data_IF_124199997319
#
_entry.id   IF_124199997319
#
_cell.length_a   1.000
_cell.length_b   1.000
_cell.length_c   1.000
_cell.angle_alpha   90.00
_cell.angle_beta   90.00
_cell.angle_gamma   90.00
#
_symmetry.space_group_name_H-M   'P 1'
#
loop_
_entity.id
_entity.type
_entity.pdbx_description
1 polymer ?
#
# COMPACT_ATOMS: atom_id res chain seq x y z
N UNK A 1 18.62 -4.12 -10.03
CA UNK A 1 17.33 -5.10 -10.33
C UNK A 1 16.55 -5.18 -8.92
N UNK A 2 17.14 -4.81 -7.51
CA UNK A 2 15.96 -4.86 -6.56
C UNK A 2 15.14 -4.02 -6.53
N UNK A 3 16.14 -2.82 -6.78
CA UNK A 3 15.27 -1.51 -6.73
C UNK A 3 14.30 -1.63 -7.36
N UNK A 4 14.30 -2.34 -9.11
CA UNK A 4 13.30 -1.66 -9.89
C UNK A 4 12.37 -2.57 -9.55
N UNK A 5 12.19 -3.75 -8.51
CA UNK A 5 11.08 -4.67 -8.41
C UNK A 5 10.38 -4.11 -7.08
N UNK A 6 10.96 -3.67 -5.86
CA UNK A 6 10.26 -2.44 -4.81
C UNK A 6 9.88 -1.14 -5.59
N UNK A 7 10.56 -0.39 -6.21
CA UNK A 7 9.98 0.44 -7.26
C UNK A 7 8.27 -0.39 -7.42
N UNK A 8 8.32 -1.12 -8.18
CA UNK A 8 7.01 -2.18 -8.69
C UNK A 8 6.23 -1.99 -8.17
N UNK A 9 6.74 -2.79 -6.84
CA UNK A 9 5.81 -3.12 -5.70
C UNK A 9 5.12 -1.92 -4.76
N UNK A 10 5.95 -0.76 -4.67
CA UNK A 10 6.10 0.37 -4.13
C UNK A 10 4.57 1.03 -4.72
N UNK A 11 4.70 0.94 -5.94
CA UNK A 11 3.44 1.38 -7.29
C UNK A 11 2.56 0.74 -7.44
N UNK A 12 2.55 -0.71 -6.96
CA UNK A 12 1.20 -1.19 -7.00
C UNK A 12 0.84 -0.88 -5.60
N UNK A 13 1.15 -0.69 -4.18
CA UNK A 13 0.62 -0.50 -2.88
C UNK A 13 0.03 0.90 -3.44
N UNK A 14 0.50 2.04 -4.02
CA UNK A 14 0.33 3.38 -3.73
C UNK A 14 -1.18 3.31 -4.89
N UNK A 15 -0.85 2.28 -6.25
CA UNK A 15 -2.34 1.77 -6.88
C UNK A 15 -3.20 1.71 -6.13
N UNK A 16 -3.22 0.42 -5.09
CA UNK A 16 -4.60 -0.33 -4.42
C UNK A 16 -5.18 1.01 -3.68
N UNK A 17 -3.82 1.70 -2.74
CA UNK A 17 -4.33 2.65 -1.67
C UNK A 17 -5.44 3.37 -2.79
N UNK A 18 -5.17 4.00 -4.08
CA UNK A 18 -5.81 5.32 -4.74
C UNK A 18 -7.12 4.34 -4.92
N UNK A 19 -7.20 3.33 -4.88
CA UNK A 19 -8.81 2.75 -5.28
C UNK A 19 -9.89 3.02 -4.53
N UNK A 20 -9.04 2.98 -3.27
CA UNK A 20 -9.87 3.26 -1.89
C UNK A 20 -10.97 4.49 -2.09
N UNK A 21 -12.37 4.47 -2.08
CA UNK A 21 -13.06 5.47 -1.90
C UNK A 21 -13.01 6.49 -1.05
N UNK A 22 -12.50 5.53 0.03
CA UNK A 22 -12.59 6.70 1.82
C UNK A 22 -10.91 6.61 1.84
N UNK A 23 -10.67 7.60 3.23
CA UNK A 23 -9.10 7.67 3.69
C UNK A 23 -9.25 6.67 4.82
N UNK A 24 -7.88 6.82 5.66
CA UNK A 24 -8.16 5.88 6.91
C UNK A 24 -8.63 6.96 8.32
N UNK A 25 -8.54 8.22 7.89
CA UNK A 25 -9.38 9.16 8.71
C UNK A 25 -10.57 9.12 8.54
N UNK A 26 -10.98 9.22 6.93
CA UNK A 26 -12.47 9.11 7.01
C UNK A 26 -12.83 7.95 7.57
N UNK A 27 -12.54 6.64 7.63
CA UNK A 27 -12.66 5.38 8.00
C UNK A 27 -12.51 5.46 9.55
N UNK A 28 -11.73 6.25 10.20
CA UNK A 28 -11.49 6.37 11.72
C UNK A 28 -12.89 7.21 12.38
N UNK A 29 -13.03 8.21 11.79
CA UNK A 29 -14.35 8.97 11.69
C UNK A 29 -15.77 8.56 11.59
N UNK A 30 -15.72 7.17 11.11
CA UNK A 30 -16.98 7.03 10.59
C UNK A 30 -17.37 5.77 11.95
N UNK A 31 -16.04 5.11 12.40
CA UNK A 31 -16.19 3.60 13.29
C UNK A 31 -16.11 4.79 14.79
N UNK A 32 -15.36 6.08 15.11
CA UNK A 32 -16.05 6.62 16.25
C UNK A 32 -17.85 6.97 16.45
N UNK A 33 -18.67 7.21 15.14
CA UNK A 33 -20.28 7.05 15.43
C UNK A 33 -20.76 6.08 16.15
N UNK A 34 -21.45 5.96 17.20
CA UNK A 34 -22.10 5.12 18.05
C UNK A 34 -23.16 4.67 17.21
N UNK A 35 -23.77 5.22 16.39
CA UNK A 35 -24.93 5.30 15.53
C UNK A 35 -24.75 4.52 14.59
N UNK A 36 -23.49 3.90 13.85
CA UNK A 36 -23.17 3.34 12.80
C UNK A 36 -23.83 1.85 12.89
N UNK A 37 -23.97 1.61 12.16
CA UNK A 37 -24.91 0.64 11.33
C UNK A 37 -23.91 -0.21 12.39
N UNK A 38 -24.18 -1.68 12.72
CA UNK A 38 -23.32 -2.92 12.91
C UNK A 38 -22.83 -3.34 11.45
N UNK A 39 -23.47 -3.77 10.63
CA UNK A 39 -22.46 -4.11 9.51
C UNK A 39 -21.63 -3.75 8.68
N UNK A 40 -22.11 -2.23 8.82
CA UNK A 40 -20.92 -0.76 7.98
C UNK A 40 -19.90 -0.83 8.72
N UNK A 41 -20.07 -0.94 9.88
CA UNK A 41 -18.94 -1.32 11.19
C UNK A 41 -17.76 -2.05 11.17
N UNK A 42 -18.34 -3.43 10.66
CA UNK A 42 -17.14 -4.23 10.31
C UNK A 42 -16.90 -4.13 8.93
N UNK A 43 -17.50 -3.55 8.12
CA UNK A 43 -16.79 -3.19 6.71
C UNK A 43 -16.01 -2.00 6.74
N UNK A 44 -16.40 -1.29 7.54
CA UNK A 44 -14.85 -0.06 7.63
C UNK A 44 -13.74 -0.56 8.40
N UNK A 45 -14.54 -1.72 9.18
CA UNK A 45 -13.27 -1.74 10.32
C UNK A 45 -12.03 -2.59 9.57
N UNK A 46 -12.95 -4.03 8.67
CA UNK A 46 -12.19 -4.69 7.52
C UNK A 46 -10.99 -3.98 6.42
N UNK A 47 -12.12 -2.84 5.98
CA UNK A 47 -11.27 -1.64 4.78
C UNK A 47 -10.10 -0.96 6.00
N UNK A 48 -10.37 -0.81 6.69
CA UNK A 48 -9.15 0.23 7.46
C UNK A 48 -8.24 -0.76 8.07
N UNK A 49 -8.29 -1.81 7.88
CA UNK A 49 -7.10 -2.96 8.72
C UNK A 49 -6.44 -3.21 7.12
N UNK A 50 -7.31 -3.26 6.35
CA UNK A 50 -6.45 -3.73 4.46
C UNK A 50 -5.20 -2.48 4.35
N UNK A 51 -6.11 -1.19 4.43
CA UNK A 51 -5.31 0.36 4.30
C UNK A 51 -4.13 0.31 5.37
N UNK A 52 -4.25 -0.41 6.54
CA UNK A 52 -3.04 -0.08 7.32
C UNK A 52 -2.21 -1.09 7.14
N UNK A 53 -2.08 -2.22 6.79
CA UNK A 53 -0.98 -3.60 6.19
C UNK A 53 -0.19 -2.68 4.71
N UNK A 54 -1.38 -1.98 3.94
CA UNK A 54 -1.05 -2.04 2.10
C UNK A 54 0.22 -0.40 2.91
N UNK A 55 -0.56 0.31 3.82
CA UNK A 55 0.61 1.13 4.15
C UNK A 55 1.73 0.91 4.80
N UNK A 56 1.75 -0.30 6.01
CA UNK A 56 2.94 -0.54 6.06
C UNK A 56 3.99 -1.33 5.59
N UNK A 57 3.21 -1.99 4.13
CA UNK A 57 3.95 -3.08 3.29
C UNK A 57 4.41 -1.82 1.97
N UNK A 58 4.15 -0.69 2.28
CA UNK A 58 4.40 0.69 1.37
C UNK A 58 5.64 0.87 1.60
N UNK A 59 5.22 1.38 3.39
CA UNK A 59 6.45 2.08 3.88
C UNK A 59 7.97 1.02 4.33
N UNK A 60 7.79 -0.26 4.46
CA UNK A 60 8.98 -1.50 4.24
C UNK A 60 9.42 -1.49 2.73
N UNK A 61 8.71 -1.75 1.99
CA UNK A 61 9.62 -1.24 0.61
C UNK A 61 10.17 -0.09 0.09
N UNK A 62 9.91 1.03 0.82
CA UNK A 62 10.84 2.50 0.62
C UNK A 62 12.04 2.39 1.58
N UNK A 63 11.42 1.72 3.07
CA UNK A 63 12.58 1.49 3.57
C UNK A 63 14.06 0.58 3.53
N UNK A 64 13.67 -0.07 1.94
CA UNK A 64 14.09 -1.00 1.85
C UNK A 64 14.48 -0.51 0.54
N UNK A 65 14.43 0.40 -0.27
CA UNK A 65 15.07 1.16 -1.15
C UNK A 65 16.10 1.92 -1.04
N UNK A 66 15.69 2.45 0.32
CA UNK A 66 16.48 3.68 1.39
C UNK A 66 17.91 3.07 1.44
N UNK A 67 17.90 1.96 1.28
CA UNK A 67 18.86 1.13 2.07
C UNK A 67 19.93 0.63 0.56
N UNK A 68 19.34 0.45 -0.13
CA UNK A 68 20.00 0.11 -1.61
C UNK A 68 21.47 0.86 -1.96
N UNK A 69 22.43 0.78 -2.47
CA UNK A 69 23.04 1.69 -2.73
C UNK A 69 22.90 2.17 -4.07
N UNK A 70 23.04 3.49 -4.28
CA UNK A 70 22.37 4.60 -5.42
C UNK A 70 23.14 4.13 -7.11
N UNK A 71 23.91 3.25 -6.96
CA UNK A 71 25.05 2.95 -7.99
C UNK A 71 24.27 2.01 -9.25
N UNK A 72 22.65 1.39 -8.74
CA UNK A 72 22.06 0.37 -9.22
C UNK A 72 20.38 1.03 -10.64
N UNK A 73 21.05 2.59 -10.66
CA UNK A 73 20.07 2.66 -11.57
C UNK A 73 20.22 2.27 -13.40
N UNK A 74 19.03 2.30 -14.01
CA UNK A 74 19.46 1.45 -15.29
C UNK A 74 19.97 1.97 -16.55
N UNK A 75 20.50 1.12 -16.91
CA UNK A 75 19.20 -0.18 -18.07
C UNK A 75 19.53 -1.63 -17.10
N UNK A 76 18.56 -2.15 -16.52
CA UNK A 76 19.08 -3.27 -16.33
C UNK A 76 17.66 -3.97 -16.93
N UNK A 77 17.82 -4.87 -18.06
CA UNK A 77 16.64 -5.21 -18.56
C UNK A 77 16.70 -6.54 -17.16
N UNK A 78 14.95 -6.63 -17.07
CA UNK A 78 13.87 -7.34 -16.11
C UNK A 78 13.54 -8.47 -16.43
N UNK A 79 14.03 -9.46 -17.06
CA UNK A 79 13.35 -10.81 -17.64
C UNK A 79 12.52 -11.38 -16.56
N UNK A 80 12.80 -11.38 -15.11
CA UNK A 80 11.25 -11.58 -14.06
C UNK A 80 10.90 -11.05 -13.28
N UNK A 81 10.51 -10.04 -13.54
CA UNK A 81 9.52 -8.59 -13.55
C UNK A 81 8.61 -8.97 -12.69
N UNK A 82 8.26 -9.22 -11.78
CA UNK A 82 6.95 -9.38 -10.99
C UNK A 82 5.53 -9.00 -11.99
N UNK A 83 4.28 -9.55 -12.29
CA UNK A 83 3.77 -8.95 -13.25
C UNK A 83 2.43 -8.54 -11.92
N UNK A 84 2.41 -7.59 -11.24
CA UNK A 84 1.28 -7.41 -10.53
C UNK A 84 0.33 -6.65 -10.91
N UNK A 85 -0.92 -7.28 -11.30
CA UNK A 85 -2.39 -7.11 -11.48
C UNK A 85 -3.29 -6.81 -10.46
#
# INVERSE_FOLDING_TARGET
MERAVLDQLADYFKSRLARYPTTLSEDESLLADPTLNPKKRVATQLVRSEKKMLTACLQAAVDLIDQLPDHTVSPCPAPYAPIFK
#
